data_IF_834199981882
#
_entry.id   IF_834199981882
#
_cell.length_a   1.000
_cell.length_b   1.000
_cell.length_c   1.000
_cell.angle_alpha   90.00
_cell.angle_beta   90.00
_cell.angle_gamma   90.00
#
_symmetry.space_group_name_H-M   'P 1'
#
loop_
_entity.id
_entity.type
_entity.pdbx_description
1 polymer ?
#
# COMPACT_ATOMS: atom_id res chain seq x y z
N UNK A 1 -0.03 1.52 -14.20
CA UNK A 1 0.22 0.64 -12.99
C UNK A 1 -1.27 0.40 -12.85
N UNK A 2 -1.53 -0.89 -13.86
CA UNK A 2 -3.03 -1.54 -13.71
C UNK A 2 -3.66 -1.84 -11.73
N UNK A 3 -4.01 -1.24 -11.37
CA UNK A 3 -4.69 -1.93 -9.94
C UNK A 3 -5.11 -3.57 -9.82
N UNK A 4 -5.50 -4.08 -10.75
CA UNK A 4 -5.81 -5.69 -11.12
C UNK A 4 -4.42 -6.06 -11.00
N UNK A 5 -3.60 -6.26 -11.75
CA UNK A 5 -2.55 -7.25 -10.92
C UNK A 5 -1.54 -7.15 -9.47
N UNK A 6 -2.02 -6.00 -8.99
CA UNK A 6 -1.26 -5.74 -7.29
C UNK A 6 -2.41 -6.01 -6.48
N UNK A 7 -3.69 -5.61 -7.12
CA UNK A 7 -4.73 -6.69 -6.15
C UNK A 7 -4.56 -8.67 -5.52
N UNK A 8 -4.28 -8.92 -6.87
CA UNK A 8 -3.73 -10.27 -6.58
C UNK A 8 -2.78 -11.11 -5.38
N UNK A 9 -1.92 -9.63 -5.09
CA UNK A 9 -0.82 -9.53 -4.34
C UNK A 9 -0.97 -9.34 -3.21
N UNK A 10 -1.87 -8.33 -2.91
CA UNK A 10 -2.39 -8.18 -1.48
C UNK A 10 -2.82 -8.93 -0.69
N UNK A 11 -2.57 -9.66 0.30
CA UNK A 11 -2.54 -10.60 1.20
C UNK A 11 -3.54 -10.16 2.21
N UNK A 12 -4.54 -11.18 1.63
CA UNK A 12 -6.34 -11.63 2.36
C UNK A 12 -6.95 -10.38 2.65
N UNK A 13 -6.95 -9.24 2.46
CA UNK A 13 -8.20 -8.51 2.36
C UNK A 13 -9.08 -8.64 1.60
N UNK A 14 -9.31 -9.71 0.97
CA UNK A 14 -9.92 -9.84 -0.24
C UNK A 14 -11.16 -10.29 0.65
N UNK A 15 -11.45 -10.82 1.96
CA UNK A 15 -12.78 -11.01 2.96
C UNK A 15 -13.71 -10.15 3.19
N UNK A 16 -12.86 -8.84 2.80
CA UNK A 16 -14.32 -7.72 3.39
C UNK A 16 -14.69 -6.67 2.33
N UNK A 17 -14.69 -7.06 0.78
CA UNK A 17 -15.33 -6.77 -0.60
C UNK A 17 -15.98 -5.38 -0.19
N UNK A 18 -15.40 -4.23 -0.11
CA UNK A 18 -16.24 -2.98 -1.23
C UNK A 18 -15.36 -1.92 -0.49
N UNK A 19 -15.54 -1.76 1.08
CA UNK A 19 -14.89 -0.61 1.70
C UNK A 19 -13.70 -0.35 2.18
N UNK A 20 -13.07 -1.76 1.72
CA UNK A 20 -11.36 -1.74 2.44
C UNK A 20 -10.84 -1.80 0.75
N UNK A 21 -11.36 -2.32 0.28
CA UNK A 21 -10.58 -1.98 -1.21
C UNK A 21 -10.22 -1.19 -1.93
N UNK A 22 -11.50 0.32 -1.54
CA UNK A 22 -11.09 1.60 -2.13
C UNK A 22 -10.17 2.00 -1.50
N UNK A 23 -10.06 1.78 -0.01
CA UNK A 23 -8.85 2.51 1.24
C UNK A 23 -7.60 1.61 0.95
N UNK A 24 -7.37 0.67 0.57
CA UNK A 24 -6.55 -0.66 0.43
C UNK A 24 -5.57 0.75 -1.26
N UNK A 25 -6.38 0.70 -2.02
CA UNK A 25 -5.46 1.61 -3.27
C UNK A 25 -5.34 3.19 -2.89
N UNK A 26 -5.86 3.52 -2.19
CA UNK A 26 -5.35 4.90 -1.01
C UNK A 26 -3.69 4.77 -0.76
N UNK A 27 -3.84 3.74 0.02
CA UNK A 27 -3.26 3.52 0.92
C UNK A 27 -2.06 2.81 0.34
N UNK A 28 -1.96 2.35 -0.71
CA UNK A 28 -1.20 2.11 -1.76
C UNK A 28 -0.49 3.28 -2.77
N UNK A 29 -1.10 4.08 -2.97
CA UNK A 29 -0.73 5.21 -3.66
C UNK A 29 -0.06 6.10 -2.47
N UNK A 30 -0.04 5.95 -1.74
CA UNK A 30 0.61 6.53 -0.12
C UNK A 30 2.11 5.93 -0.13
N UNK A 31 2.08 4.46 0.34
CA UNK A 31 3.38 4.16 0.31
C UNK A 31 4.14 4.13 -1.08
N UNK A 32 3.57 4.26 -2.38
CA UNK A 32 4.48 4.20 -3.48
C UNK A 32 4.99 5.64 -3.53
N UNK A 33 4.00 6.89 -3.04
CA UNK A 33 4.77 8.19 -3.35
C UNK A 33 5.16 8.28 -2.06
N UNK A 34 5.57 7.39 -0.86
CA UNK A 34 7.06 7.86 -0.07
C UNK A 34 8.17 6.72 -0.83
N UNK A 35 7.75 5.78 -1.48
CA UNK A 35 8.92 5.45 -1.94
C UNK A 35 9.44 5.86 -3.29
N UNK A 36 8.88 6.29 -3.83
CA UNK A 36 9.08 7.41 -5.26
C UNK A 36 9.70 8.43 -4.83
N UNK A 37 9.27 9.54 -3.60
CA UNK A 37 9.86 10.58 -2.91
C UNK A 37 10.74 10.30 -2.14
N UNK A 38 10.84 9.26 -1.53
CA UNK A 38 12.33 9.30 -0.24
C UNK A 38 11.50 9.90 0.66
N UNK A 39 10.29 10.42 1.01
CA UNK A 39 9.97 11.21 1.92
C UNK A 39 9.67 10.76 3.46
N UNK A 40 10.00 11.20 4.33
CA UNK A 40 9.15 10.55 5.50
C UNK A 40 7.48 10.69 5.81
N UNK A 41 6.78 9.18 6.30
CA UNK A 41 5.73 8.41 6.23
C UNK A 41 4.96 10.08 6.42
N UNK A 42 5.37 10.80 7.48
CA UNK A 42 4.52 11.97 8.41
C UNK A 42 4.54 13.15 7.12
N UNK A 43 5.23 13.18 6.47
CA UNK A 43 5.13 14.10 5.15
C UNK A 43 4.09 13.85 4.35
N UNK A 44 3.68 13.05 4.31
CA UNK A 44 2.87 12.20 3.50
C UNK A 44 1.42 13.50 2.96
N UNK A 45 1.16 13.22 2.01
CA UNK A 45 -0.36 14.13 1.98
C UNK A 45 -1.12 13.45 2.25
N UNK A 46 -2.42 13.61 3.17
CA UNK A 46 -3.26 13.55 3.53
C UNK A 46 -4.50 12.73 2.96
N UNK A 47 -4.33 13.00 1.45
CA UNK A 47 -5.20 12.80 0.42
C UNK A 47 -5.37 11.13 0.62
N UNK A 48 -4.22 10.54 1.12
CA UNK A 48 -3.55 9.06 0.91
C UNK A 48 -3.94 8.59 2.29
N UNK A 49 -4.33 9.12 3.13
CA UNK A 49 -5.11 8.52 4.66
C UNK A 49 -4.25 8.95 5.75
N UNK A 50 -4.05 8.49 6.76
CA UNK A 50 -3.41 8.89 7.98
C UNK A 50 -2.16 7.81 7.68
N UNK A 51 -0.64 9.04 7.88
CA UNK A 51 0.30 8.12 7.71
C UNK A 51 0.45 7.33 8.65
N UNK A 52 0.04 7.10 10.24
CA UNK A 52 0.30 6.08 10.35
C UNK A 52 -0.20 4.37 10.39
N UNK A 53 -1.62 4.82 9.66
CA UNK A 53 -2.37 3.46 8.98
C UNK A 53 -1.35 2.99 7.80
N UNK A 54 -1.24 4.05 7.19
CA UNK A 54 -0.06 3.39 5.44
C UNK A 54 1.32 2.80 6.21
N UNK A 55 1.84 3.30 7.35
CA UNK A 55 3.15 3.27 7.63
C UNK A 55 2.64 1.34 8.40
N UNK A 56 1.94 1.33 9.11
CA UNK A 56 1.28 -0.66 9.76
C UNK A 56 0.93 -1.00 8.41
N UNK A 57 0.41 -0.81 7.73
CA UNK A 57 0.06 -1.71 6.84
C UNK A 57 1.03 -2.02 5.71
N UNK A 58 2.12 -0.85 5.61
CA UNK A 58 3.56 -0.98 4.64
C UNK A 58 3.80 -2.47 5.41
N UNK A 59 4.08 -1.97 6.91
CA UNK A 59 5.22 -2.69 8.18
C UNK A 59 4.56 -4.28 8.12
N UNK A 60 3.33 -4.42 7.90
CA UNK A 60 3.08 -6.05 7.78
C UNK A 60 3.10 -6.51 6.43
N UNK A 61 2.88 -5.61 5.31
CA UNK A 61 3.32 -6.68 4.07
C UNK A 61 4.87 -6.87 3.56
N UNK A 62 5.28 -5.31 4.27
CA UNK A 62 7.00 -6.07 4.02
C UNK A 62 7.13 -7.51 4.80
N UNK A 63 6.55 -7.41 6.10
CA UNK A 63 6.52 -9.12 6.94
C UNK A 63 6.40 -9.96 6.51
N UNK A 64 5.48 -9.93 5.46
CA UNK A 64 4.41 -11.04 4.40
C UNK A 64 5.40 -10.72 3.40
N UNK A 65 6.08 -10.31 3.08
CA UNK A 65 7.39 -10.72 1.84
C UNK A 65 6.69 -9.90 0.57
N UNK A 66 5.93 -9.22 0.79
CA UNK A 66 4.66 -8.83 -0.34
C UNK A 66 5.76 -7.46 -1.03
N UNK A 67 6.32 -6.56 -0.38
CA UNK A 67 7.24 -5.43 -0.54
C UNK A 67 7.80 -5.95 -1.74
N UNK A 68 8.75 -7.12 -1.13
CA UNK A 68 9.81 -7.51 -2.09
C UNK A 68 9.27 -8.20 -3.55
N UNK A 69 7.90 -8.99 -3.88
CA UNK A 69 7.37 -9.20 -4.59
C UNK A 69 6.98 -7.85 -5.68
N UNK A 70 6.46 -6.76 -4.72
CA UNK A 70 6.23 -5.36 -5.59
C UNK A 70 7.87 -4.90 -6.11
N UNK A 71 8.79 -4.72 -5.50
CA UNK A 71 9.68 -4.12 -5.85
C UNK A 71 10.93 -5.21 -6.99
N UNK A 72 10.44 -6.04 -7.33
CA UNK A 72 10.84 -7.32 -8.14
C UNK A 72 10.29 -7.29 -9.54
N UNK A 73 9.17 -6.92 -9.23
CA UNK A 73 8.43 -6.56 -10.89
C UNK A 73 8.97 -5.25 -11.44
N UNK A 74 10.17 -5.32 -11.94
CA UNK A 74 11.12 -4.41 -12.84
C UNK A 74 10.67 -4.42 -14.35
#
# INVERSE_FOLDING_TARGET
MEWRSVEGLLPSEHAKKSRLAHDSRRYLNGMLHVLRVCCPWHDMHERYGKSNSVYIRFRRWAEQGVCDALLETR
#
